data_IF_349945195078
#
_entry.id   IF_349945195078
#
_cell.length_a   1.000
_cell.length_b   1.000
_cell.length_c   1.000
_cell.angle_alpha   90.00
_cell.angle_beta   90.00
_cell.angle_gamma   90.00
#
_symmetry.space_group_name_H-M   'P 1'
#
loop_
_entity.id
_entity.type
_entity.pdbx_description
1 polymer ?
#
# COMPACT_ATOMS: atom_id res chain seq x y z
N UNK A 1 21.65 11.97 8.99
CA UNK A 1 22.98 11.85 8.38
C UNK A 1 23.36 10.24 8.25
N UNK A 2 23.17 9.47 9.10
CA UNK A 2 23.68 7.76 8.52
C UNK A 2 23.35 7.05 7.56
N UNK A 3 21.75 7.55 7.59
CA UNK A 3 20.51 6.43 6.01
C UNK A 3 21.46 7.40 4.91
N UNK A 4 21.66 8.40 5.26
CA UNK A 4 22.01 9.53 3.99
C UNK A 4 23.48 9.07 3.19
N UNK A 5 24.20 8.57 4.29
CA UNK A 5 25.59 7.68 3.61
C UNK A 5 25.03 6.30 3.05
N UNK A 6 23.95 5.91 3.93
CA UNK A 6 23.57 4.68 3.21
C UNK A 6 22.45 5.14 1.28
N UNK A 7 22.30 5.90 1.04
CA UNK A 7 22.08 6.68 0.37
C UNK A 7 20.46 6.58 0.01
N UNK A 8 19.72 6.64 0.93
CA UNK A 8 18.59 6.88 1.38
C UNK A 8 18.05 8.36 1.65
N UNK A 9 17.32 8.89 0.59
CA UNK A 9 16.54 10.24 1.02
C UNK A 9 15.45 10.34 1.93
N UNK A 10 15.80 11.19 2.51
CA UNK A 10 14.35 11.69 3.72
C UNK A 10 13.93 12.69 3.76
N UNK A 11 12.70 12.85 3.84
CA UNK A 11 11.78 14.11 3.78
C UNK A 11 11.53 14.44 5.13
N UNK A 12 11.04 15.43 5.66
CA UNK A 12 10.71 16.10 6.40
C UNK A 12 9.52 16.93 6.48
N UNK A 13 8.27 17.21 6.93
CA UNK A 13 7.47 18.32 7.29
C UNK A 13 7.23 18.56 8.83
N UNK A 14 7.95 19.54 9.27
CA UNK A 14 7.22 20.55 10.27
C UNK A 14 6.00 20.94 10.11
N UNK A 15 5.23 21.09 11.26
CA UNK A 15 4.29 21.62 11.32
C UNK A 15 4.39 22.21 12.61
N UNK A 16 4.40 23.66 12.75
CA UNK A 16 4.79 24.99 14.11
C UNK A 16 2.72 25.66 14.23
N UNK A 17 3.23 25.02 15.32
CA UNK A 17 1.55 25.77 15.93
C UNK A 17 1.80 26.72 17.11
N UNK A 18 1.03 28.67 16.97
CA UNK A 18 1.60 29.39 17.50
C UNK A 18 2.40 30.37 16.56
N UNK A 19 2.65 31.50 17.74
CA UNK A 19 3.17 32.14 17.22
C UNK A 19 4.45 31.79 17.27
N UNK A 20 5.24 31.43 16.20
CA UNK A 20 6.94 31.54 15.68
C UNK A 20 7.30 32.46 15.07
N UNK A 21 8.79 33.32 14.94
CA UNK A 21 8.60 33.88 13.94
C UNK A 21 9.02 32.97 12.88
N UNK A 22 8.78 33.04 11.58
CA UNK A 22 9.20 31.84 10.46
C UNK A 22 10.47 31.68 9.88
N UNK A 23 11.21 33.24 9.98
CA UNK A 23 12.61 33.07 9.57
C UNK A 23 14.11 32.68 10.03
N UNK A 24 13.18 32.92 11.52
CA UNK A 24 14.27 32.17 12.62
C UNK A 24 14.23 30.72 13.15
N UNK A 25 13.00 30.32 12.71
CA UNK A 25 12.47 28.59 13.26
C UNK A 25 13.01 28.15 11.86
N UNK A 26 13.11 28.46 10.58
CA UNK A 26 13.42 27.84 9.46
C UNK A 26 14.80 27.80 9.47
N UNK A 27 15.81 29.38 9.98
CA UNK A 27 16.88 28.93 9.92
C UNK A 27 17.54 28.14 11.32
N UNK A 28 17.12 28.08 12.34
CA UNK A 28 17.41 27.02 12.93
C UNK A 28 16.98 25.91 12.36
N UNK A 29 15.94 24.91 12.01
CA UNK A 29 15.59 23.71 11.43
C UNK A 29 16.46 23.32 10.28
N UNK A 30 16.89 24.45 9.46
CA UNK A 30 17.97 24.00 8.59
C UNK A 30 19.27 24.05 9.16
N UNK A 31 19.82 24.53 10.30
CA UNK A 31 20.78 24.51 10.63
C UNK A 31 21.65 22.60 11.43
N UNK A 32 19.70 22.25 11.53
CA UNK A 32 20.29 20.38 12.06
C UNK A 32 20.92 19.86 10.88
N UNK A 33 20.73 19.91 9.75
CA UNK A 33 21.39 19.46 8.55
C UNK A 33 20.19 18.35 7.90
N UNK A 34 18.96 18.68 7.95
CA UNK A 34 18.09 17.79 6.97
C UNK A 34 18.12 18.43 5.54
N UNK A 35 18.04 17.61 4.79
CA UNK A 35 18.29 17.59 3.60
C UNK A 35 17.44 18.29 2.41
N UNK A 36 16.07 17.43 2.99
CA UNK A 36 14.68 17.84 2.62
C UNK A 36 13.60 18.51 3.68
N UNK A 37 13.16 19.49 3.82
CA UNK A 37 12.70 20.27 4.93
C UNK A 37 11.30 20.73 4.19
N UNK A 38 10.66 20.54 4.92
CA UNK A 38 8.70 21.70 4.42
C UNK A 38 8.80 21.74 5.78
N UNK A 39 8.52 23.58 5.76
CA UNK A 39 7.83 23.73 7.12
C UNK A 39 6.42 24.59 7.34
N UNK A 40 5.84 24.47 7.79
CA UNK A 40 4.14 24.73 7.76
C UNK A 40 4.04 25.73 9.18
N UNK A 41 3.20 26.90 8.90
CA UNK A 41 2.86 27.62 10.42
C UNK A 41 1.60 27.67 10.40
N UNK A 42 1.71 27.14 11.79
CA UNK A 42 0.03 27.47 11.67
C UNK A 42 -0.20 28.70 13.49
N UNK A 43 -0.62 29.86 12.70
CA UNK A 43 -1.06 31.06 13.69
C UNK A 43 -2.03 30.55 14.68
N UNK A 44 -1.81 30.58 15.90
CA UNK A 44 -2.56 30.48 17.16
C UNK A 44 -2.47 31.22 18.23
N UNK A 45 -3.26 32.18 18.48
CA UNK A 45 -3.17 33.19 19.75
C UNK A 45 -3.11 32.96 20.95
N UNK A 46 -3.59 31.50 21.23
CA UNK A 46 -3.20 31.07 22.78
C UNK A 46 -2.02 30.04 22.67
N UNK A 47 -1.27 30.21 22.72
CA UNK A 47 0.05 28.84 23.51
C UNK A 47 -0.97 28.60 24.63
N UNK A 48 -1.78 27.34 24.66
CA UNK A 48 -1.59 26.32 25.78
C UNK A 48 -2.93 24.78 25.67
N UNK A 49 -2.46 23.52 25.66
CA UNK A 49 -2.37 22.60 26.53
C UNK A 49 -3.66 21.71 25.44
N UNK A 50 -3.02 20.17 25.93
CA UNK A 50 -4.17 19.24 24.99
C UNK A 50 -5.59 19.49 25.70
N UNK A 51 -5.88 20.07 26.82
CA UNK A 51 -7.31 19.92 27.08
C UNK A 51 -8.19 21.38 27.26
N UNK A 52 -6.90 22.24 25.84
CA UNK A 52 -7.82 23.11 25.19
C UNK A 52 -8.97 23.16 24.40
N UNK A 53 -10.06 23.99 24.31
CA UNK A 53 -11.17 23.58 22.86
C UNK A 53 -10.73 23.74 22.02
N UNK A 54 -9.97 24.80 21.78
CA UNK A 54 -9.44 25.39 19.91
C UNK A 54 -8.04 23.75 19.57
N UNK A 55 -7.79 23.20 20.82
CA UNK A 55 -6.55 21.98 20.42
C UNK A 55 -7.55 20.87 19.03
N UNK A 56 -8.67 20.48 19.14
CA UNK A 56 -9.20 19.75 18.06
C UNK A 56 -8.91 21.04 16.63
N UNK A 57 -8.89 22.06 16.75
CA UNK A 57 -9.05 23.29 15.65
C UNK A 57 -7.56 22.92 15.14
N UNK A 58 -6.52 22.77 16.34
CA UNK A 58 -5.06 22.32 15.68
C UNK A 58 -4.87 21.15 15.11
N UNK A 59 -5.31 20.42 15.37
CA UNK A 59 -4.86 18.80 15.09
C UNK A 59 -5.85 19.07 13.72
N UNK A 60 -6.77 19.47 13.49
CA UNK A 60 -7.55 19.11 12.40
C UNK A 60 -7.04 19.96 11.20
N UNK A 61 -6.09 21.56 11.74
CA UNK A 61 -5.02 21.97 10.70
C UNK A 61 -3.79 21.68 10.74
N UNK A 62 -3.57 20.78 11.65
CA UNK A 62 -2.06 19.98 11.12
C UNK A 62 -2.74 18.86 10.40
N UNK A 63 -3.09 17.92 10.60
CA UNK A 63 -3.81 17.12 10.01
C UNK A 63 -4.33 17.20 8.15
N UNK A 64 -4.66 18.54 7.58
CA UNK A 64 -4.88 19.22 6.61
C UNK A 64 -3.68 19.04 5.97
N UNK A 65 -2.60 19.87 6.88
CA UNK A 65 -1.06 20.23 6.21
C UNK A 65 -0.19 18.90 5.78
N UNK A 66 -0.50 18.02 6.44
CA UNK A 66 0.33 16.52 6.76
C UNK A 66 -0.74 15.99 5.22
N UNK A 67 -1.63 16.03 5.30
CA UNK A 67 -2.33 15.55 4.04
C UNK A 67 -2.13 15.92 2.46
N UNK A 68 -2.44 17.52 2.74
CA UNK A 68 -2.16 18.69 1.62
C UNK A 68 -0.38 18.25 1.45
N UNK A 69 0.43 18.33 2.02
CA UNK A 69 1.98 18.02 1.82
C UNK A 69 2.03 16.80 0.91
N UNK A 70 1.42 15.42 1.63
CA UNK A 70 1.70 14.30 1.24
C UNK A 70 0.97 13.75 -0.49
N UNK A 71 0.20 14.49 -0.66
CA UNK A 71 -0.95 14.67 -1.64
C UNK A 71 -0.18 15.22 -2.79
N UNK A 72 0.70 16.53 -2.45
CA UNK A 72 1.58 16.99 -3.19
C UNK A 72 3.29 16.88 -3.77
N UNK A 73 3.79 16.07 -2.29
CA UNK A 73 4.70 15.71 -2.83
C UNK A 73 5.51 14.46 -2.53
N UNK A 74 4.41 13.66 -1.72
CA UNK A 74 4.63 12.02 -1.67
C UNK A 74 3.15 11.30 -2.54
N UNK A 75 2.67 11.43 -3.13
CA UNK A 75 1.47 10.67 -3.81
C UNK A 75 1.79 9.13 -3.82
N UNK A 76 2.97 8.72 -3.87
CA UNK A 76 3.38 7.54 -3.69
C UNK A 76 3.53 6.76 -2.66
N UNK A 77 3.54 7.49 -1.91
CA UNK A 77 3.68 7.08 -0.56
C UNK A 77 3.03 6.08 0.30
N UNK A 78 3.51 4.77 0.98
CA UNK A 78 2.76 3.93 1.75
C UNK A 78 3.08 4.34 2.84
N UNK A 79 2.18 4.37 4.23
CA UNK A 79 2.26 4.21 5.41
C UNK A 79 3.38 3.01 6.02
N UNK A 80 4.32 3.52 6.72
CA UNK A 80 4.97 2.72 7.60
C UNK A 80 5.52 2.61 9.04
N UNK A 81 5.69 2.49 9.95
CA UNK A 81 6.69 2.52 11.41
C UNK A 81 7.83 2.65 10.77
N UNK A 82 8.28 3.48 11.57
CA UNK A 82 9.39 4.36 11.26
C UNK A 82 10.71 3.15 13.06
N UNK A 83 11.11 2.14 11.94
CA UNK A 83 12.21 1.47 12.96
C UNK A 83 13.51 2.67 13.42
N UNK A 84 13.63 3.27 12.42
CA UNK A 84 14.95 4.45 12.54
C UNK A 84 14.67 5.31 13.60
N UNK A 85 13.49 5.88 13.70
CA UNK A 85 13.34 6.96 14.53
C UNK A 85 12.42 6.27 15.72
N UNK A 86 12.62 5.67 16.25
CA UNK A 86 11.95 5.01 17.41
C UNK A 86 11.74 5.69 18.85
N UNK A 87 12.65 6.45 18.84
CA UNK A 87 12.87 7.48 20.35
C UNK A 87 11.85 8.54 19.70
N UNK A 88 11.54 8.94 19.12
CA UNK A 88 10.51 10.35 17.96
C UNK A 88 9.08 9.76 17.66
N UNK A 89 8.08 11.26 18.40
CA UNK A 89 6.61 10.78 18.06
C UNK A 89 6.94 11.16 16.62
N UNK A 90 5.87 10.81 15.97
CA UNK A 90 5.62 11.37 14.43
C UNK A 90 4.10 11.55 14.25
N UNK A 91 3.60 11.96 13.60
CA UNK A 91 2.11 12.08 12.96
C UNK A 91 2.14 11.21 11.70
N UNK A 92 2.87 11.15 11.26
CA UNK A 92 2.64 10.36 9.88
C UNK A 92 4.08 9.53 9.54
N UNK A 93 4.73 8.43 9.08
CA UNK A 93 5.72 8.15 8.47
C UNK A 93 5.69 7.44 7.55
N UNK A 94 6.20 7.20 6.47
CA UNK A 94 6.04 6.64 5.49
C UNK A 94 6.90 5.58 4.53
N UNK A 95 6.97 5.10 3.83
CA UNK A 95 7.87 5.05 2.19
C UNK A 95 7.43 5.16 0.71
N UNK A 96 8.21 5.66 0.00
CA UNK A 96 8.13 5.95 -1.10
C UNK A 96 9.27 4.98 -2.06
N UNK A 97 8.99 4.86 -3.10
CA UNK A 97 10.00 4.55 -4.19
C UNK A 97 10.98 5.73 -4.83
N UNK A 98 11.86 5.41 -4.91
CA UNK A 98 12.85 6.70 -5.67
C UNK A 98 13.72 5.76 -6.72
N UNK A 99 12.63 6.30 -7.74
CA UNK A 99 12.92 5.74 -9.20
C UNK A 99 12.89 4.21 -9.17
N UNK A 100 11.84 3.27 -9.39
CA UNK A 100 11.79 2.34 -9.55
C UNK A 100 12.19 1.84 -11.38
N UNK A 101 12.36 0.98 -12.15
CA UNK A 101 12.76 0.71 -12.98
C UNK A 101 11.88 -0.16 -13.71
N UNK A 102 10.84 0.43 -14.42
CA UNK A 102 10.09 -0.27 -14.93
C UNK A 102 10.64 -1.37 -16.27
N UNK A 103 12.30 -1.30 -16.96
CA UNK A 103 12.48 -1.74 -17.62
C UNK A 103 13.30 -3.40 -16.95
N UNK A 104 13.89 -3.26 -15.72
CA UNK A 104 13.50 -4.65 -14.82
C UNK A 104 12.68 -5.56 -14.96
N UNK A 105 11.58 -4.78 -14.55
CA UNK A 105 10.23 -5.90 -14.76
C UNK A 105 9.96 -6.07 -15.29
N UNK A 106 9.90 -4.77 -16.46
CA UNK A 106 8.77 -5.92 -17.96
C UNK A 106 7.66 -5.03 -17.66
N UNK A 107 7.41 -4.25 -17.01
CA UNK A 107 5.74 -3.67 -16.45
C UNK A 107 5.93 -2.22 -16.57
N UNK A 108 5.13 -1.76 -17.28
CA UNK A 108 5.18 -0.09 -17.04
C UNK A 108 4.11 0.38 -16.02
N UNK A 109 4.32 1.16 -15.12
CA UNK A 109 3.72 1.56 -14.06
C UNK A 109 2.30 1.80 -14.33
N UNK A 110 2.87 3.03 -15.53
CA UNK A 110 1.54 3.82 -15.62
C UNK A 110 0.05 2.50 -16.26
N UNK A 111 0.76 1.00 -16.49
CA UNK A 111 -0.76 0.32 -16.49
C UNK A 111 -0.71 -0.40 -15.73
N UNK A 112 -0.04 -0.83 -14.52
CA UNK A 112 -0.23 -1.29 -13.42
C UNK A 112 -1.24 -0.58 -12.42
N UNK A 113 -1.33 1.00 -12.17
CA UNK A 113 -1.75 1.93 -11.81
C UNK A 113 -3.14 2.09 -12.19
N UNK A 114 -3.80 1.44 -13.33
CA UNK A 114 -4.82 1.85 -13.78
C UNK A 114 -5.93 0.35 -13.65
N UNK A 115 -4.97 -0.59 -12.76
CA UNK A 115 -5.64 -1.81 -12.36
C UNK A 115 -6.10 -1.88 -10.53
N UNK A 116 -5.00 -1.39 -10.11
CA UNK A 116 -4.58 -0.86 -8.86
C UNK A 116 -6.36 -0.12 -8.04
N UNK A 117 -6.68 -0.70 -6.61
CA UNK A 117 -7.96 0.79 -6.59
C UNK A 117 -7.41 1.33 -6.38
N UNK A 118 -8.10 2.67 -6.10
CA UNK A 118 -7.95 4.10 -6.17
C UNK A 118 -7.25 4.30 -5.39
N UNK A 119 -7.36 4.07 -4.09
CA UNK A 119 -6.23 4.60 -2.61
C UNK A 119 -5.00 3.75 -3.10
N UNK A 120 -4.65 3.25 -3.97
CA UNK A 120 -3.69 2.29 -4.09
C UNK A 120 -3.03 2.95 -5.52
N UNK A 121 -3.84 3.51 -6.34
CA UNK A 121 -3.21 3.99 -7.29
C UNK A 121 -2.06 4.70 -7.56
N UNK A 122 -2.14 5.58 -6.96
CA UNK A 122 -0.61 6.92 -6.99
C UNK A 122 0.80 6.06 -6.65
N UNK A 123 0.41 4.98 -5.74
CA UNK A 123 1.10 4.21 -4.84
C UNK A 123 1.93 3.29 -5.62
N UNK A 124 1.14 3.24 -7.01
CA UNK A 124 1.59 1.33 -7.94
C UNK A 124 3.02 1.75 -8.09
N UNK A 125 4.29 2.31 -8.00
CA UNK A 125 5.99 3.01 -8.04
C UNK A 125 5.74 1.89 -7.00
N UNK A 126 5.78 2.03 -5.97
CA UNK A 126 6.24 1.64 -4.39
C UNK A 126 5.69 0.55 -4.34
N UNK A 127 4.84 0.13 -4.86
CA UNK A 127 4.51 -1.50 -4.40
C UNK A 127 4.76 -1.82 -5.43
N UNK A 128 5.36 -1.81 -6.69
CA UNK A 128 6.77 -2.93 -7.42
C UNK A 128 7.61 -2.57 -6.87
N UNK A 129 8.20 -1.44 -6.61
CA UNK A 129 9.57 -1.33 -5.50
C UNK A 129 9.77 -2.74 -4.47
N UNK A 130 8.24 -2.60 -3.72
CA UNK A 130 7.95 -3.60 -2.71
C UNK A 130 8.05 -5.27 -2.85
N UNK A 131 7.31 -5.28 -3.97
CA UNK A 131 7.05 -6.70 -4.71
C UNK A 131 8.75 -6.86 -5.14
N UNK A 132 9.75 -6.60 -5.75
CA UNK A 132 11.38 -6.46 -5.60
C UNK A 132 11.87 -6.91 -4.75
N UNK A 133 11.30 -6.20 -3.25
CA UNK A 133 12.00 -6.61 -2.00
C UNK A 133 11.21 -7.46 -1.57
N UNK A 134 10.36 -8.01 -1.41
CA UNK A 134 9.65 -8.93 -0.40
C UNK A 134 9.63 -10.59 -1.25
N UNK A 135 9.37 -10.43 -2.56
CA UNK A 135 9.07 -11.47 -2.98
C UNK A 135 10.38 -12.29 -3.81
N UNK A 136 11.35 -12.49 -3.00
CA UNK A 136 12.57 -13.26 -3.11
C UNK A 136 12.96 -14.60 -4.27
N UNK A 137 12.07 -14.85 -4.34
CA UNK A 137 11.95 -16.38 -4.62
C UNK A 137 11.22 -17.18 -5.77
N UNK A 138 11.53 -16.56 -6.80
CA UNK A 138 10.57 -17.28 -8.05
C UNK A 138 11.16 -17.20 -8.83
N UNK A 139 12.71 -17.51 -8.71
CA UNK A 139 13.59 -18.78 -10.11
C UNK A 139 14.18 -17.43 -11.16
N UNK A 140 15.22 -17.75 -11.78
CA UNK A 140 15.97 -17.26 -12.75
C UNK A 140 15.14 -18.21 -14.03
N UNK A 141 14.40 -17.47 -14.71
CA UNK A 141 13.66 -17.08 -15.57
C UNK A 141 14.42 -16.21 -16.94
N UNK A 142 14.01 -16.98 -18.35
CA UNK A 142 14.47 -16.02 -19.17
C UNK A 142 13.29 -14.94 -19.09
N UNK A 143 13.80 -13.54 -19.85
CA UNK A 143 13.40 -12.60 -19.92
C UNK A 143 11.79 -12.52 -20.16
N UNK A 144 11.10 -12.85 -21.09
CA UNK A 144 10.15 -12.92 -21.64
C UNK A 144 9.03 -14.15 -20.20
N UNK A 145 9.60 -14.72 -19.98
CA UNK A 145 8.95 -15.69 -19.16
C UNK A 145 9.32 -15.12 -17.37
N UNK A 146 10.26 -14.09 -17.72
CA UNK A 146 10.33 -13.50 -16.05
C UNK A 146 9.15 -12.36 -16.08
N UNK A 147 9.32 -12.00 -16.78
CA UNK A 147 8.57 -10.44 -17.19
C UNK A 147 6.48 -10.98 -17.10
N UNK A 148 6.37 -12.35 -17.80
CA UNK A 148 5.21 -13.01 -17.83
C UNK A 148 4.42 -12.99 -16.14
N UNK A 149 5.49 -13.51 -15.34
CA UNK A 149 5.21 -13.97 -14.13
C UNK A 149 5.61 -13.17 -13.06
N UNK A 150 6.26 -11.96 -13.36
CA UNK A 150 5.87 -10.81 -12.64
C UNK A 150 4.89 -9.88 -12.71
N UNK A 151 4.39 -10.10 -14.20
CA UNK A 151 3.01 -9.98 -14.47
C UNK A 151 1.83 -10.43 -13.80
N UNK A 152 1.93 -11.94 -13.75
CA UNK A 152 1.00 -12.45 -12.72
C UNK A 152 1.19 -12.31 -11.06
N UNK A 153 2.42 -11.85 -10.54
CA UNK A 153 2.89 -11.25 -9.32
C UNK A 153 2.09 -10.17 -8.35
N UNK A 154 2.52 -8.95 -10.21
CA UNK A 154 1.54 -7.78 -9.47
C UNK A 154 -0.04 -7.78 -10.04
N UNK A 155 -0.53 -8.48 -10.44
CA UNK A 155 -1.89 -9.32 -10.96
C UNK A 155 -2.48 -9.49 -9.59
N UNK A 156 -1.76 -10.47 -8.75
CA UNK A 156 -2.28 -10.89 -7.86
C UNK A 156 -2.61 -10.29 -6.67
N UNK A 157 -1.49 -9.36 -6.68
CA UNK A 157 -1.14 -8.18 -5.69
C UNK A 157 -2.41 -6.96 -5.95
N UNK A 158 -3.44 -6.84 -7.24
CA UNK A 158 -4.10 -5.77 -7.35
C UNK A 158 -5.32 -6.70 -7.33
N UNK A 159 -5.55 -8.12 -7.52
CA UNK A 159 -6.42 -8.61 -7.23
C UNK A 159 -6.58 -8.41 -5.10
N UNK A 160 -5.26 -9.15 -4.84
CA UNK A 160 -5.52 -8.77 -3.49
C UNK A 160 -5.91 -7.54 -2.54
N UNK A 161 -5.77 -6.51 -3.43
CA UNK A 161 -5.60 -4.90 -2.61
C UNK A 161 -7.11 -4.74 -2.62
N UNK A 162 -7.82 -4.97 -4.22
CA UNK A 162 -8.69 -4.66 -4.08
C UNK A 162 -10.10 -5.30 -3.15
N UNK A 163 -9.27 -6.98 -3.22
CA UNK A 163 -10.46 -8.01 -2.15
C UNK A 163 -9.92 -6.97 -0.48
N UNK A 164 -8.71 -6.59 0.16
CA UNK A 164 -8.51 -6.15 1.36
C UNK A 164 -9.58 -4.84 1.09
N UNK A 165 -9.93 -3.91 0.07
CA UNK A 165 -10.80 -2.81 0.09
C UNK A 165 -12.28 -2.68 0.56
N UNK A 166 -12.71 -3.69 -0.32
CA UNK A 166 -13.87 -4.87 -0.12
C UNK A 166 -14.18 -5.05 1.47
N UNK A 167 -12.92 -6.13 1.72
CA UNK A 167 -13.39 -6.27 3.67
C UNK A 167 -12.95 -5.16 4.19
N UNK A 168 -12.25 -3.95 3.31
CA UNK A 168 -12.28 -2.78 4.71
C UNK A 168 -13.37 -1.66 4.27
N UNK A 169 -14.64 -2.37 3.38
CA UNK A 169 -15.76 -1.54 3.13
C UNK A 169 -15.68 -0.06 2.85
N UNK A 170 -14.55 0.00 2.04
CA UNK A 170 -14.19 1.27 0.78
C UNK A 170 -14.69 1.22 -0.46
N UNK A 171 -15.33 0.03 -1.14
CA UNK A 171 -15.53 -0.22 -1.97
C UNK A 171 -16.52 -1.96 -2.34
N UNK A 172 -16.00 -2.57 -3.45
CA UNK A 172 -16.77 -3.97 -3.79
C UNK A 172 -15.28 -4.34 -4.92
N UNK A 173 -14.84 -5.57 -4.28
CA UNK A 173 -14.32 -6.10 -5.41
C UNK A 173 -14.27 -5.88 -6.94
N UNK A 174 -13.49 -5.53 -7.55
CA UNK A 174 -13.81 -4.60 -9.08
C UNK A 174 -12.61 -4.99 -9.89
N UNK A 175 -11.90 -6.16 -9.44
CA UNK A 175 -10.38 -6.65 -10.09
C UNK A 175 -10.84 -7.38 -11.82
N UNK A 176 -10.59 -7.14 -12.60
CA UNK A 176 -11.05 -7.13 -13.70
C UNK A 176 -9.75 -7.85 -14.42
N UNK A 177 -10.45 -9.32 -14.45
CA UNK A 177 -8.82 -10.30 -15.31
C UNK A 177 -8.30 -9.73 -16.53
N UNK A 178 -9.75 -9.80 -17.52
CA UNK A 178 -9.58 -9.44 -18.73
C UNK A 178 -8.75 -7.78 -18.89
N UNK A 179 -8.88 -7.02 -18.28
CA UNK A 179 -8.46 -5.87 -18.51
C UNK A 179 -6.73 -5.83 -17.60
N UNK A 180 -6.83 -6.78 -16.73
CA UNK A 180 -5.54 -6.77 -15.86
C UNK A 180 -4.21 -7.46 -17.27
N UNK A 181 -4.81 -8.75 -17.92
CA UNK A 181 -4.22 -9.50 -18.84
C UNK A 181 -3.61 -8.42 -20.06
N UNK A 182 -4.52 -7.77 -20.29
CA UNK A 182 -4.33 -6.86 -21.70
C UNK A 182 -3.22 -5.74 -21.30
N UNK A 183 -3.39 -5.36 -20.16
CA UNK A 183 -3.07 -3.59 -19.59
C UNK A 183 -1.25 -4.44 -18.87
N UNK A 184 -1.17 -5.58 -18.64
CA UNK A 184 0.24 -6.04 -17.93
C UNK A 184 0.68 -7.02 -19.10
N UNK A 185 0.33 -6.82 -20.16
CA UNK A 185 0.71 -7.58 -21.67
C UNK A 185 0.76 -9.00 -21.38
N UNK A 186 0.13 -9.78 -20.34
CA UNK A 186 0.15 -11.56 -20.02
C UNK A 186 -0.10 -12.31 -21.32
N UNK A 187 1.18 -12.90 -21.52
CA UNK A 187 0.63 -13.97 -22.56
C UNK A 187 -0.31 -14.74 -22.28
N UNK A 188 -1.23 -15.14 -22.90
CA UNK A 188 -1.99 -15.94 -23.11
C UNK A 188 -1.48 -17.67 -23.12
N UNK A 189 -0.79 -17.92 -23.86
CA UNK A 189 -0.53 -19.15 -24.54
C UNK A 189 0.20 -19.78 -22.53
N UNK A 190 1.42 -18.42 -21.91
CA UNK A 190 2.29 -18.65 -20.79
C UNK A 190 0.84 -18.80 -19.61
N UNK A 191 -0.24 -18.24 -19.49
CA UNK A 191 -1.33 -18.23 -18.65
C UNK A 191 -1.69 -19.72 -18.67
N UNK A 192 -1.58 -20.38 -19.99
CA UNK A 192 -2.61 -21.72 -20.24
C UNK A 192 -1.58 -22.77 -19.68
N UNK A 193 -0.36 -22.92 -20.15
CA UNK A 193 0.80 -23.53 -19.39
C UNK A 193 0.81 -23.56 -17.95
N UNK A 194 1.26 -22.49 -17.51
CA UNK A 194 1.01 -22.18 -16.14
C UNK A 194 -0.43 -22.64 -15.22
N UNK A 195 -1.47 -22.69 -15.51
CA UNK A 195 -2.36 -22.93 -15.10
C UNK A 195 -2.37 -24.66 -15.18
N UNK A 196 -1.95 -25.35 -16.33
CA UNK A 196 -2.19 -26.58 -16.26
C UNK A 196 -1.11 -27.12 -15.47
N UNK A 197 -0.14 -26.75 -14.87
CA UNK A 197 0.80 -26.95 -13.84
C UNK A 197 0.39 -27.00 -12.76
N UNK A 198 -0.57 -26.24 -12.12
CA UNK A 198 -1.10 -26.20 -10.96
C UNK A 198 -2.63 -27.04 -10.71
N UNK A 199 -3.21 -26.98 -11.80
CA UNK A 199 -4.74 -27.97 -11.91
C UNK A 199 -4.56 -29.29 -11.91
N UNK A 200 -5.39 -30.13 -11.20
CA UNK A 200 -5.23 -31.46 -11.45
C UNK A 200 -6.13 -31.69 -12.85
N UNK A 201 -6.50 -33.08 -13.42
CA UNK A 201 -6.73 -33.19 -14.44
C UNK A 201 -8.21 -32.87 -14.67
N UNK A 202 -8.98 -33.28 -13.16
CA UNK A 202 -10.31 -32.89 -12.77
C UNK A 202 -10.50 -31.21 -13.39
N UNK A 203 -9.82 -30.44 -12.44
CA UNK A 203 -10.03 -28.57 -12.31
C UNK A 203 -10.02 -28.45 -14.32
N UNK A 204 -9.16 -28.64 -14.88
CA UNK A 204 -9.19 -28.49 -16.30
C UNK A 204 -10.89 -28.65 -16.81
N UNK A 205 -11.65 -29.58 -16.86
CA UNK A 205 -12.91 -29.54 -16.88
C UNK A 205 -13.83 -28.94 -16.24
N UNK A 206 -13.64 -28.76 -15.04
CA UNK A 206 -14.26 -27.68 -14.09
C UNK A 206 -14.30 -26.11 -15.04
N UNK A 207 -12.93 -26.04 -15.23
CA UNK A 207 -13.14 -24.55 -16.18
C UNK A 207 -13.09 -24.70 -16.91
N UNK A 208 -13.53 -25.49 -17.68
CA UNK A 208 -14.53 -25.85 -19.43
C UNK A 208 -15.73 -25.40 -18.72
N UNK A 209 -16.65 -26.29 -18.19
CA UNK A 209 -17.64 -26.34 -17.69
C UNK A 209 -18.26 -24.43 -17.26
N UNK A 210 -17.12 -23.80 -16.01
CA UNK A 210 -17.42 -22.07 -16.08
C UNK A 210 -17.48 -21.00 -17.15
N UNK A 211 -16.54 -21.45 -18.03
CA UNK A 211 -16.32 -21.24 -19.03
C UNK A 211 -17.41 -21.11 -19.92
N UNK A 212 -18.86 -21.98 -20.05
CA UNK A 212 -19.97 -22.14 -20.54
C UNK A 212 -19.64 -22.30 -21.96
N UNK A 213 -18.46 -22.61 -22.43
CA UNK A 213 -18.00 -22.47 -23.89
C UNK A 213 -17.53 -21.70 -24.45
N UNK A 214 -17.85 -20.34 -23.75
CA UNK A 214 -16.87 -19.46 -24.24
C UNK A 214 -14.97 -19.38 -23.95
N UNK A 215 -14.68 -19.87 -24.67
CA UNK A 215 -13.28 -20.07 -25.46
C UNK A 215 -12.27 -19.04 -24.79
N UNK A 216 -13.16 -17.84 -25.25
CA UNK A 216 -12.60 -16.48 -24.81
C UNK A 216 -12.14 -16.32 -23.06
N UNK A 217 -12.86 -16.45 -22.71
CA UNK A 217 -12.84 -16.59 -21.08
C UNK A 217 -11.77 -17.65 -20.15
N UNK A 218 -11.23 -17.96 -20.55
CA UNK A 218 -10.65 -19.41 -20.65
C UNK A 218 -8.89 -18.47 -19.82
N UNK A 219 -8.83 -17.85 -20.74
CA UNK A 219 -7.16 -16.44 -19.95
C UNK A 219 -7.89 -16.38 -18.71
N UNK A 220 -9.00 -15.73 -18.69
CA UNK A 220 -9.42 -14.92 -17.40
C UNK A 220 -9.67 -16.24 -16.57
N UNK A 221 -9.94 -16.88 -16.37
CA UNK A 221 -10.29 -18.48 -15.73
C UNK A 221 -8.79 -18.60 -14.84
N UNK A 222 -7.90 -19.03 -15.98
CA UNK A 222 -6.61 -18.85 -15.53
C UNK A 222 -6.04 -18.46 -15.01
N UNK A 223 -6.32 -17.29 -15.26
CA UNK A 223 -5.32 -15.87 -13.81
C UNK A 223 -6.10 -16.00 -12.59
N UNK A 224 -7.29 -15.74 -12.79
CA UNK A 224 -8.13 -15.88 -10.97
C UNK A 224 -7.72 -17.13 -10.64
N UNK A 225 -7.66 -18.13 -11.07
CA UNK A 225 -7.14 -19.24 -10.31
C UNK A 225 -5.15 -19.61 -10.18
N UNK A 226 -4.25 -18.62 -11.04
CA UNK A 226 -2.97 -18.60 -11.06
C UNK A 226 -3.18 -17.02 -9.68
N UNK A 227 -3.79 -16.55 -9.52
CA UNK A 227 -4.09 -14.91 -8.53
C UNK A 227 -4.01 -15.75 -6.96
N UNK A 228 -5.37 -16.59 -7.28
CA UNK A 228 -5.97 -17.05 -6.03
C UNK A 228 -4.60 -18.36 -5.43
N UNK A 229 -3.87 -19.12 -5.86
CA UNK A 229 -2.73 -20.36 -5.81
C UNK A 229 -1.59 -19.05 -5.02
N UNK A 230 -1.98 -18.25 -5.68
CA UNK A 230 -0.46 -16.87 -4.98
C UNK A 230 -0.61 -16.03 -4.23
N UNK A 231 -1.94 -16.07 -3.59
CA UNK A 231 -1.84 -15.19 -2.83
C UNK A 231 -1.70 -15.34 -1.62
N UNK A 232 -1.70 -16.61 -0.88
CA UNK A 232 -1.05 -16.82 0.01
C UNK A 232 0.44 -16.39 0.41
N UNK A 233 1.02 -17.08 -0.23
CA UNK A 233 2.50 -16.69 -0.48
C UNK A 233 2.72 -14.95 -0.50
N UNK A 234 2.15 -14.10 -1.50
CA UNK A 234 1.95 -12.61 -1.67
C UNK A 234 2.11 -12.06 -0.29
N UNK A 235 1.10 -12.71 0.73
CA UNK A 235 0.10 -12.09 1.56
C UNK A 235 1.35 -12.67 3.09
N UNK A 236 2.10 -13.28 2.90
CA UNK A 236 3.23 -14.20 3.90
C UNK A 236 4.57 -12.99 3.49
N UNK A 237 4.56 -12.83 2.26
CA UNK A 237 6.23 -12.00 1.79
C UNK A 237 5.63 -10.77 2.25
N UNK A 238 4.32 -9.95 2.35
CA UNK A 238 4.34 -8.95 2.61
C UNK A 238 4.46 -8.73 3.93
N UNK A 239 3.86 -9.59 4.69
CA UNK A 239 3.75 -9.22 5.69
C UNK A 239 4.92 -9.41 6.71
N UNK A 240 5.65 -10.40 6.17
CA UNK A 240 7.21 -10.11 6.49
C UNK A 240 7.93 -8.82 6.31
N UNK A 241 7.99 -8.17 5.32
CA UNK A 241 8.01 -7.06 4.68
C UNK A 241 7.80 -5.96 5.69
N UNK A 242 6.53 -5.91 6.08
CA UNK A 242 6.04 -4.56 6.81
C UNK A 242 6.10 -5.16 8.77
N UNK A 243 6.76 -6.54 8.85
CA UNK A 243 7.41 -6.40 10.19
C UNK A 243 6.06 -7.86 11.13
N UNK A 244 5.26 -8.23 10.04
CA UNK A 244 4.26 -8.99 10.49
C UNK A 244 3.09 -8.16 10.54
N UNK A 245 2.01 -9.18 10.34
CA UNK A 245 0.73 -8.72 10.33
C UNK A 245 -0.02 -7.65 10.52
N UNK A 246 0.23 -7.04 12.13
CA UNK A 246 0.17 -5.52 12.49
C UNK A 246 0.53 -4.26 11.93
N UNK A 247 1.51 -4.48 11.19
CA UNK A 247 2.53 -4.28 10.45
C UNK A 247 1.58 -3.82 8.94
N UNK A 248 1.13 -5.09 8.15
CA UNK A 248 0.92 -4.80 6.48
C UNK A 248 -0.63 -4.31 7.19
N UNK A 249 -1.81 -4.93 8.08
CA UNK A 249 -2.74 -4.69 8.31
C UNK A 249 -2.53 -2.71 8.24
N UNK A 250 -1.69 -2.53 9.52
CA UNK A 250 -1.36 -0.95 9.57
C UNK A 250 -1.35 0.11 8.51
N UNK A 251 -0.43 -0.65 7.31
CA UNK A 251 -0.14 0.26 6.19
C UNK A 251 -1.42 -0.20 5.11
N UNK A 252 -2.12 -1.04 5.10
CA UNK A 252 -3.27 -0.85 4.06
C UNK A 252 -4.28 0.27 4.54
N UNK A 253 -4.78 -0.21 5.90
CA UNK A 253 -5.89 0.02 6.46
C UNK A 253 -5.58 2.08 6.93
N UNK A 254 -4.58 1.81 7.02
CA UNK A 254 -3.86 3.73 7.28
C UNK A 254 -3.82 4.10 5.79
N UNK A 255 -4.00 3.60 4.65
CA UNK A 255 -3.53 4.02 3.32
C UNK A 255 -5.07 4.50 2.91
N UNK A 256 -5.91 3.44 3.08
CA UNK A 256 -7.28 3.68 2.82
C UNK A 256 -7.89 5.23 3.52
N UNK A 257 -8.06 5.24 5.02
CA UNK A 257 -8.63 6.02 6.32
C UNK A 257 -7.44 6.22 7.00
N UNK A 258 -6.56 7.55 6.23
CA UNK A 258 -5.56 8.17 7.65
C UNK A 258 -5.81 8.52 8.17
N UNK A 259 -5.27 8.62 9.27
CA UNK A 259 -5.49 9.14 10.54
C UNK A 259 -4.40 9.98 11.28
N UNK A 260 -4.30 11.46 10.68
CA UNK A 260 -3.63 12.17 10.62
C UNK A 260 -3.84 13.16 11.53
N UNK A 261 -5.06 13.52 12.35
CA UNK A 261 -5.66 14.10 13.63
C UNK A 261 -4.70 14.02 14.88
N UNK A 262 -3.77 13.29 14.86
CA UNK A 262 -2.99 12.22 16.60
C UNK A 262 -1.81 11.56 15.78
N UNK A 263 -0.96 11.37 16.46
CA UNK A 263 0.54 10.72 16.38
C UNK A 263 0.23 9.28 15.66
N UNK A 264 1.05 8.77 14.96
CA UNK A 264 1.03 7.72 14.61
C UNK A 264 0.41 6.14 16.02
N UNK A 265 1.54 6.46 16.74
CA UNK A 265 1.16 6.09 17.89
C UNK A 265 -0.15 5.39 18.51
N UNK A 266 -0.86 7.05 18.98
CA UNK A 266 -2.10 7.16 19.24
C UNK A 266 -3.22 6.75 17.92
N UNK A 267 -3.03 6.85 16.71
CA UNK A 267 -3.97 6.82 15.97
C UNK A 267 -3.51 5.28 16.06
N UNK A 268 -2.78 4.43 16.02
CA UNK A 268 -2.99 2.84 16.22
C UNK A 268 -3.75 2.29 17.60
N UNK A 269 -3.00 2.64 18.49
CA UNK A 269 -4.18 2.93 19.83
C UNK A 269 -5.26 2.82 19.85
N UNK A 270 -5.56 3.81 19.31
CA UNK A 270 -7.50 4.08 19.18
C UNK A 270 -7.88 3.55 18.05
N UNK A 271 -6.99 3.05 16.78
CA UNK A 271 -7.60 2.35 15.96
C UNK A 271 -8.28 0.59 16.87
N UNK A 272 -7.09 0.23 17.77
CA UNK A 272 -6.95 -1.14 18.18
C UNK A 272 -7.64 -1.28 19.42
N UNK A 273 -8.02 0.07 19.56
CA UNK A 273 -9.32 0.15 21.09
C UNK A 273 -10.68 -0.12 20.49
N UNK A 274 -10.91 -1.61 20.84
CA UNK A 274 -11.95 -1.86 20.89
C UNK A 274 -13.23 -1.20 21.50
N UNK A 275 -13.33 0.15 22.27
CA UNK A 275 -14.54 1.04 22.72
C UNK A 275 -14.64 1.99 22.21
N UNK A 276 -13.91 2.59 21.23
CA UNK A 276 -14.06 3.32 20.08
C UNK A 276 -14.80 3.09 18.65
N UNK A 277 -14.16 2.18 18.20
CA UNK A 277 -15.02 1.60 17.04
C UNK A 277 -15.45 0.06 16.93
N UNK A 278 -16.56 -0.04 16.51
CA UNK A 278 -17.25 -1.37 16.12
C UNK A 278 -16.78 -2.48 15.84
N UNK A 279 -16.13 -3.45 17.02
CA UNK A 279 -15.23 -4.21 16.35
C UNK A 279 -15.82 -4.72 15.46
N UNK A 280 -17.02 -4.65 14.59
CA UNK A 280 -17.06 -5.66 13.62
C UNK A 280 -16.44 -4.94 12.35
N UNK A 281 -16.22 -3.87 12.34
CA UNK A 281 -15.58 -3.12 11.06
C UNK A 281 -14.06 -3.37 11.10
N UNK A 282 -13.75 -3.69 12.17
CA UNK A 282 -11.86 -4.27 11.75
C UNK A 282 -11.99 -5.78 12.05
N UNK A 283 -12.65 -6.21 11.98
CA UNK A 283 -13.27 -7.96 12.30
C UNK A 283 -12.11 -8.38 10.74
N UNK A 284 -13.54 -7.87 9.87
CA UNK A 284 -12.81 -8.62 8.67
C UNK A 284 -11.41 -8.25 7.67
N UNK A 285 -11.62 -6.43 7.64
CA UNK A 285 -10.15 -6.84 7.14
C UNK A 285 -8.85 -7.07 8.06
N UNK A 286 -8.96 -7.56 9.14
CA UNK A 286 -7.92 -8.04 10.12
C UNK A 286 -7.82 -9.80 9.76
N UNK A 287 -8.99 -10.29 9.72
CA UNK A 287 -9.29 -11.24 9.50
C UNK A 287 -8.77 -11.91 7.94
N UNK A 288 -8.88 -10.61 6.75
CA UNK A 288 -8.35 -10.40 5.34
C UNK A 288 -6.38 -10.81 5.72
N UNK A 289 -6.30 -9.63 6.53
CA UNK A 289 -4.65 -10.18 6.48
C UNK A 289 -3.97 -10.99 7.42
N UNK A 290 -4.85 -11.57 8.28
CA UNK A 290 -4.47 -13.14 8.65
C UNK A 290 -4.76 -14.27 8.17
N UNK A 291 -5.67 -14.40 7.51
CA UNK A 291 -6.28 -15.25 6.64
C UNK A 291 -5.90 -15.80 5.52
N UNK A 292 -5.65 -14.47 4.89
CA UNK A 292 -5.00 -14.40 3.46
C UNK A 292 -6.64 -14.19 2.51
N UNK A 293 -7.60 -14.66 2.71
CA UNK A 293 -8.95 -14.08 1.95
C UNK A 293 -9.63 -14.24 3.04
N UNK A 294 -11.20 -13.22 3.00
CA UNK A 294 -12.55 -13.62 3.47
C UNK A 294 -14.04 -13.83 2.69
N UNK A 295 -14.68 -13.84 2.92
CA UNK A 295 -16.14 -13.54 2.15
C UNK A 295 -16.61 -12.26 1.60
N UNK A 296 -15.80 -11.49 2.95
CA UNK A 296 -16.16 -10.01 2.55
C UNK A 296 -15.17 -9.37 1.39
N UNK A 297 -14.30 -9.73 0.48
CA UNK A 297 -13.82 -9.84 -0.41
C UNK A 297 -13.60 -9.92 -1.48
N UNK A 298 -15.17 -11.34 -1.51
CA UNK A 298 -15.94 -11.21 -2.67
C UNK A 298 -17.14 -10.61 -3.07
N UNK A 299 -17.26 -9.55 -1.95
CA UNK A 299 -18.31 -8.74 -2.27
C UNK A 299 -17.89 -7.44 -3.16
#
# INVERSE_FOLDING_TARGET
>A
MVRQHEGHSDAFLFVFVGNYEEQETSKALKSFGFSNVHIAFYPCEDEESPNHPEWECIQEAASDEISAWLRTHHPGALPKFPKEYGELEFWWTGIEAEDFDDDEWGIPVSAFSQILPYSHSAKAETWLQILTEAVTDFGIYDNDMQRNHNAIIAATLCEWLHGFEAASGNGYNHFEASTAIDLLDIDKFYLGCRYSNISQSSDIDELLEEAEGDIERLPELALCALTEEARWELRSSLSDYFGGDSGLFWVLYSTIWPKLDRPVNEALCCTLDLSEIEYSELEQPWLFVTEGWTESADD
#
